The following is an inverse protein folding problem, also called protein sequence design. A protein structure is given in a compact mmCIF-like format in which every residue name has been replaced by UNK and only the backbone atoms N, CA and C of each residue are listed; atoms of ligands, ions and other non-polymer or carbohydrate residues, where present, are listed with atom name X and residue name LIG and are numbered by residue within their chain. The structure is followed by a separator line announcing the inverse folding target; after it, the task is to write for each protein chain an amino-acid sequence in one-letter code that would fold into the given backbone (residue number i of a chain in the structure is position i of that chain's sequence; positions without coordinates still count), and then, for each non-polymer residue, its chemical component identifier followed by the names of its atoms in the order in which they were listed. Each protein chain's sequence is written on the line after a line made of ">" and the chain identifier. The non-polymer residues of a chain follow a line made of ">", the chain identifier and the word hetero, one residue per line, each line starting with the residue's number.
data_IF_079284387827
#
_entry.id   IF_079284387827
#
_cell.length_a   1.000
_cell.length_b   1.000
_cell.length_c   1.000
_cell.angle_alpha   90.00
_cell.angle_beta   90.00
_cell.angle_gamma   90.00
#
_symmetry.space_group_name_H-M   'P 1'
#
loop_
_entity.id
_entity.type
_entity.pdbx_description
1 polymer ?
#
# COMPACT_ATOMS: atom_id res chain seq x y z
N UNK A 1 -11.03 -17.66 10.77
CA UNK A 1 -12.01 -16.76 10.15
C UNK A 1 -11.21 -16.60 8.65
N UNK A 2 -11.96 -17.37 7.83
CA UNK A 2 -11.11 -17.04 6.54
C UNK A 2 -11.51 -16.16 5.91
N UNK A 3 -10.41 -15.60 5.03
CA UNK A 3 -10.64 -14.59 3.91
C UNK A 3 -9.80 -14.94 2.92
N UNK A 4 -9.82 -15.99 2.37
CA UNK A 4 -9.72 -15.51 0.86
C UNK A 4 -10.53 -15.06 -0.15
N UNK A 5 -9.88 -13.96 -0.45
CA UNK A 5 -10.46 -13.35 -2.20
C UNK A 5 -9.50 -12.84 -2.86
N UNK A 6 -8.93 -14.10 -3.51
CA UNK A 6 -8.79 -13.65 -5.14
C UNK A 6 -9.25 -13.47 -6.04
N UNK A 7 -9.89 -12.25 -6.82
CA UNK A 7 -10.77 -11.96 -7.85
C UNK A 7 -10.03 -10.95 -8.65
N UNK A 8 -9.35 -11.31 -9.69
CA UNK A 8 -9.27 -10.62 -11.23
C UNK A 8 -8.62 -9.99 -11.58
N UNK A 9 -7.42 -9.94 -12.09
CA UNK A 9 -7.28 -9.28 -13.09
C UNK A 9 -4.93 -9.92 -12.98
N UNK A 10 -5.05 -10.77 -14.08
CA UNK A 10 -4.16 -11.23 -14.38
C UNK A 10 -2.57 -11.25 -13.75
N UNK A 11 -2.24 -11.81 -12.77
CA UNK A 11 -1.19 -12.00 -11.96
C UNK A 11 -0.66 -13.37 -12.65
N UNK A 12 0.27 -13.39 -13.22
CA UNK A 12 1.00 -14.35 -13.51
C UNK A 12 1.20 -15.46 -12.26
N UNK A 13 0.62 -16.26 -11.61
CA UNK A 13 1.42 -17.15 -11.00
C UNK A 13 2.05 -18.16 -11.35
N UNK A 14 3.40 -18.04 -11.37
CA UNK A 14 4.42 -19.24 -12.05
C UNK A 14 4.14 -19.91 -10.97
N UNK A 15 3.48 -20.75 -10.77
CA UNK A 15 3.25 -22.04 -10.49
C UNK A 15 3.68 -23.16 -10.12
N UNK A 16 5.01 -23.21 -10.61
CA UNK A 16 5.54 -24.66 -10.40
C UNK A 16 5.15 -25.30 -8.94
N UNK A 17 4.14 -26.61 -8.95
CA UNK A 17 4.06 -27.35 -8.16
C UNK A 17 4.94 -28.17 -7.39
N UNK A 18 6.10 -27.57 -6.68
CA UNK A 18 7.15 -28.22 -5.98
C UNK A 18 6.90 -27.91 -4.46
N UNK A 19 7.31 -29.48 -4.05
CA UNK A 19 6.69 -29.77 -2.20
C UNK A 19 7.43 -28.82 -1.33
N UNK A 20 6.69 -28.73 -0.82
CA UNK A 20 7.71 -28.01 0.78
C UNK A 20 9.17 -28.62 0.92
N UNK A 21 9.91 -28.09 0.19
CA UNK A 21 11.34 -27.66 0.60
C UNK A 21 11.45 -26.55 1.53
N UNK A 22 11.89 -26.51 2.94
CA UNK A 22 13.00 -25.59 3.43
C UNK A 22 13.80 -25.15 2.53
N UNK A 23 13.81 -23.95 2.06
CA UNK A 23 15.10 -23.03 1.79
C UNK A 23 16.19 -23.04 3.02
N UNK A 24 16.87 -24.00 3.13
CA UNK A 24 18.02 -23.46 3.85
C UNK A 24 19.15 -23.35 2.88
N UNK A 25 18.82 -21.79 3.17
CA UNK A 25 19.70 -20.91 1.81
C UNK A 25 20.36 -20.26 3.00
N UNK A 26 21.62 -21.03 3.36
CA UNK A 26 22.96 -20.20 3.90
C UNK A 26 23.59 -19.12 3.17
N UNK A 27 24.06 -17.95 4.11
CA UNK A 27 24.94 -17.26 3.92
C UNK A 27 25.10 -16.62 2.74
N UNK A 28 24.88 -15.33 3.99
CA UNK A 28 25.15 -13.81 3.19
C UNK A 28 25.03 -12.60 4.09
N UNK A 29 25.56 -12.26 4.88
CA UNK A 29 25.21 -11.32 5.62
C UNK A 29 26.06 -9.89 5.30
N UNK A 30 24.79 -9.41 4.00
CA UNK A 30 25.09 -8.55 3.28
C UNK A 30 23.59 -7.73 4.37
N UNK A 31 23.22 -6.53 4.40
CA UNK A 31 22.49 -5.52 5.06
C UNK A 31 20.91 -6.33 4.13
N UNK A 32 20.23 -6.79 4.45
CA UNK A 32 18.70 -7.40 3.86
C UNK A 32 17.93 -5.98 3.87
N UNK A 33 17.58 -5.83 2.64
CA UNK A 33 16.31 -4.54 2.12
C UNK A 33 16.83 -3.91 1.15
N UNK A 34 15.69 -3.73 0.09
CA UNK A 34 15.97 -3.37 -1.30
C UNK A 34 15.28 -1.79 -1.12
N UNK A 35 16.27 -0.66 -1.66
CA UNK A 35 16.35 0.67 -1.82
C UNK A 35 14.73 1.15 -3.13
N UNK A 36 13.83 1.53 -2.45
CA UNK A 36 12.79 1.73 -2.30
C UNK A 36 12.34 2.28 -3.95
N UNK A 37 13.00 3.00 -3.82
CA UNK A 37 13.08 4.34 -4.95
C UNK A 37 13.48 3.06 -6.31
N UNK A 38 14.32 1.96 -6.16
CA UNK A 38 14.50 0.86 -7.55
C UNK A 38 13.52 -0.05 -7.41
N UNK A 39 12.86 -0.24 -6.57
CA UNK A 39 11.61 -1.45 -6.80
C UNK A 39 10.56 -0.75 -7.55
N UNK A 40 9.89 0.42 -6.79
CA UNK A 40 8.86 1.25 -7.36
C UNK A 40 9.69 2.27 -8.02
N UNK A 41 9.17 1.60 -9.27
CA UNK A 41 10.14 2.45 -10.60
C UNK A 41 8.91 3.19 -11.01
N UNK A 42 9.24 4.27 -11.79
CA UNK A 42 7.98 5.67 -12.39
C UNK A 42 7.16 4.62 -13.30
N UNK A 43 7.53 3.49 -13.94
CA UNK A 43 6.92 2.76 -14.43
C UNK A 43 5.76 1.76 -14.11
N UNK A 44 6.22 0.87 -12.68
CA UNK A 44 5.14 0.21 -12.06
C UNK A 44 4.33 1.29 -11.49
N UNK A 45 4.98 2.44 -10.78
CA UNK A 45 3.93 3.10 -9.94
C UNK A 45 2.79 3.75 -11.04
N UNK A 46 3.02 4.14 -12.03
CA UNK A 46 2.15 4.68 -13.50
C UNK A 46 1.37 3.39 -14.08
N UNK A 47 1.44 2.15 -13.62
CA UNK A 47 1.18 0.52 -13.92
C UNK A 47 -0.12 0.56 -12.95
N UNK A 48 0.15 0.93 -12.17
CA UNK A 48 -0.63 1.17 -10.92
C UNK A 48 -1.83 2.16 -11.14
N UNK A 49 -1.14 3.50 -11.39
CA UNK A 49 -2.13 4.70 -10.81
C UNK A 49 -3.17 4.63 -12.54
N UNK A 50 -2.56 3.85 -13.82
CA UNK A 50 -3.18 3.77 -15.10
C UNK A 50 -4.58 2.93 -15.51
N UNK A 51 -5.11 1.73 -14.45
CA UNK A 51 -5.91 1.35 -14.17
C UNK A 51 -6.79 2.02 -13.37
N UNK A 52 -6.67 3.21 -12.40
CA UNK A 52 -8.01 4.40 -11.88
C UNK A 52 -8.45 4.78 -13.73
N UNK A 53 -10.31 4.45 -13.96
CA UNK A 53 -10.59 5.46 -14.45
C UNK A 53 -9.86 6.90 -15.40
N UNK A 54 -10.35 6.97 -16.13
CA UNK A 54 -10.22 7.93 -17.09
C UNK A 54 -10.74 9.34 -16.10
N UNK A 55 -11.77 9.41 -15.71
CA UNK A 55 -12.52 10.56 -15.01
C UNK A 55 -12.19 10.55 -13.30
N UNK A 56 -11.17 9.71 -13.02
CA UNK A 56 -10.30 9.96 -11.52
C UNK A 56 -9.89 11.31 -11.24
N UNK A 57 -10.63 12.54 -10.76
CA UNK A 57 -10.36 13.74 -10.87
C UNK A 57 -8.89 14.13 -9.79
N UNK A 58 -8.93 13.24 -8.40
CA UNK A 58 -8.08 13.03 -7.71
C UNK A 58 -6.17 12.15 -8.19
N UNK A 59 -6.66 11.76 -9.68
CA UNK A 59 -5.59 10.98 -9.79
C UNK A 59 -4.00 11.61 -9.75
N UNK A 60 -3.79 12.26 -9.83
CA UNK A 60 -2.75 13.62 -10.24
C UNK A 60 -2.20 14.17 -8.88
N UNK A 61 -2.82 13.57 -7.63
CA UNK A 61 -2.61 13.99 -6.23
C UNK A 61 -1.54 12.79 -5.79
N UNK A 62 -1.63 11.36 -6.37
CA UNK A 62 -0.58 10.31 -5.64
C UNK A 62 0.32 10.60 -6.82
N UNK A 63 1.75 11.13 -6.42
CA UNK A 63 2.79 10.99 -7.22
C UNK A 63 3.67 9.94 -6.64
N UNK A 64 4.94 9.43 -7.75
CA UNK A 64 5.72 8.40 -7.16
C UNK A 64 6.83 9.16 -6.47
N UNK A 65 6.76 10.36 -6.37
CA UNK A 65 7.77 11.22 -5.54
C UNK A 65 7.20 11.48 -4.20
N UNK A 66 5.92 11.61 -4.01
CA UNK A 66 5.48 11.32 -2.47
C UNK A 66 5.92 10.58 -1.73
N UNK A 67 5.38 9.68 -2.73
CA UNK A 67 5.49 8.35 -1.80
C UNK A 67 6.73 7.60 -1.91
N UNK A 68 7.94 8.10 -2.31
CA UNK A 68 9.21 7.38 -2.44
C UNK A 68 9.87 8.30 -0.69
N UNK A 69 9.42 9.86 -0.80
CA UNK A 69 9.83 10.90 -0.09
C UNK A 69 9.21 10.25 1.66
N UNK A 70 7.90 9.76 1.56
CA UNK A 70 7.12 9.41 2.80
C UNK A 70 8.20 8.17 3.14
N UNK A 71 8.31 7.32 1.86
CA UNK A 71 8.90 5.80 1.96
C UNK A 71 10.26 5.96 3.21
N UNK A 72 10.76 6.57 2.73
CA UNK A 72 12.31 7.14 3.51
C UNK A 72 11.90 7.74 4.60
N UNK A 73 10.73 8.31 5.34
CA UNK A 73 10.86 8.89 6.45
C UNK A 73 10.77 7.45 7.45
N UNK A 74 9.97 6.89 6.64
CA UNK A 74 9.76 5.46 7.51
C UNK A 74 11.00 4.64 7.57
N UNK A 75 12.25 4.24 8.33
CA UNK A 75 13.43 3.48 8.01
C UNK A 75 13.28 2.18 8.13
N UNK A 76 12.37 1.67 8.37
CA UNK A 76 12.08 0.11 9.17
C UNK A 76 11.34 -0.36 7.93
N UNK A 77 10.62 0.20 7.02
CA UNK A 77 9.81 0.15 5.46
C UNK A 77 10.83 -0.41 4.80
N UNK A 78 10.71 -1.62 4.32
CA UNK A 78 11.29 -2.47 3.05
C UNK A 78 12.32 -2.96 3.62
N UNK A 79 12.54 -3.11 4.80
CA UNK A 79 13.96 -3.71 5.65
C UNK A 79 13.68 -5.02 5.90
N UNK A 80 12.79 -5.98 5.58
CA UNK A 80 12.51 -7.17 5.88
C UNK A 80 14.20 -8.52 5.86
N UNK A 81 13.58 -9.41 6.46
CA UNK A 81 14.68 -10.50 6.58
C UNK A 81 15.28 -10.76 5.33
N UNK A 82 14.67 -10.41 3.92
CA UNK A 82 15.33 -10.73 2.74
C UNK A 82 15.01 -9.46 2.10
N UNK A 83 15.78 -9.54 0.76
CA UNK A 83 15.29 -8.56 -0.33
C UNK A 83 13.81 -9.05 -1.17
N UNK A 84 13.60 -10.25 -0.85
CA UNK A 84 12.17 -11.02 -1.68
C UNK A 84 11.03 -10.23 -0.16
N UNK A 85 11.42 -10.23 1.34
CA UNK A 85 10.32 -10.33 1.96
C UNK A 85 9.87 -8.36 1.75
N UNK A 86 11.31 -7.80 1.47
CA UNK A 86 11.23 -6.34 1.79
C UNK A 86 10.29 -5.90 0.15
N UNK A 87 10.38 -6.63 -1.12
CA UNK A 87 9.59 -6.88 -2.16
C UNK A 87 8.22 -7.25 -1.60
N UNK A 88 8.19 -7.95 -1.26
CA UNK A 88 6.90 -8.44 -0.73
C UNK A 88 6.11 -7.83 0.43
N UNK A 89 6.73 -6.68 1.19
CA UNK A 89 6.21 -5.76 2.17
C UNK A 89 5.57 -4.47 0.84
N UNK A 90 6.63 -4.26 0.05
CA UNK A 90 6.14 -3.22 -0.79
C UNK A 90 4.87 -3.63 -1.60
N UNK A 91 4.75 -4.67 -2.23
CA UNK A 91 3.87 -5.15 -3.39
C UNK A 91 2.48 -5.29 -2.38
N UNK A 92 2.55 -5.52 -1.08
CA UNK A 92 1.37 -5.45 0.38
C UNK A 92 1.03 -4.09 0.23
N UNK A 93 1.85 -3.29 0.56
CA UNK A 93 1.25 -2.33 0.76
C UNK A 93 0.73 -1.36 -0.54
N UNK A 94 1.27 -1.61 -1.52
CA UNK A 94 -0.09 -1.02 -2.61
C UNK A 94 -0.69 -1.96 -2.98
N UNK A 95 -0.87 -3.15 -2.81
CA UNK A 95 -2.15 -3.91 -3.28
C UNK A 95 -3.12 -3.39 -1.97
N UNK A 96 -2.89 -3.12 -0.75
CA UNK A 96 -3.84 -1.93 -0.19
C UNK A 96 -4.68 -0.94 0.09
N UNK A 97 -3.84 -0.34 -0.66
CA UNK A 97 -3.77 1.06 -1.44
C UNK A 97 -4.50 0.64 -2.60
N UNK A 98 -4.51 -0.26 -3.67
CA UNK A 98 -5.12 0.12 -4.53
C UNK A 98 -6.58 0.10 -4.41
N UNK A 99 -6.86 -1.30 -3.17
CA UNK A 99 -7.85 -1.43 -2.96
C UNK A 99 -8.87 -0.46 -2.17
N UNK A 100 -8.27 0.24 -1.38
CA UNK A 100 -8.69 1.25 -0.24
C UNK A 100 -9.19 2.43 -1.01
N UNK A 101 -8.11 2.98 -2.27
CA UNK A 101 -8.74 4.35 -2.97
C UNK A 101 -9.18 4.13 -4.81
N UNK A 102 -9.74 2.60 -4.82
CA UNK A 102 -9.97 2.67 -6.43
C UNK A 102 -8.87 3.01 -6.80
N UNK A 103 -7.90 1.88 -7.16
CA UNK A 103 -6.30 2.11 -7.92
C UNK A 103 -5.73 3.60 -7.63
N UNK A 104 -5.38 4.45 -6.23
CA UNK A 104 -5.17 5.89 -6.68
C UNK A 104 -6.39 6.80 -7.11
N UNK A 105 -7.67 6.51 -7.31
CA UNK A 105 -8.37 7.36 -8.05
C UNK A 105 -9.16 8.24 -6.63
N UNK A 106 -9.29 8.04 -4.92
CA UNK A 106 -10.00 8.45 -4.53
C UNK A 106 -8.96 8.87 -3.20
N UNK A 107 -8.89 10.63 -3.04
CA UNK A 107 -7.93 11.07 -1.78
C UNK A 107 -9.06 10.87 -0.44
N UNK A 108 -10.24 10.64 -0.18
CA UNK A 108 -11.28 10.55 0.69
C UNK A 108 -12.38 9.69 0.75
N UNK A 109 -12.76 9.24 1.39
CA UNK A 109 -13.89 8.47 1.53
C UNK A 109 -15.22 9.11 1.09
N UNK A 110 -16.11 8.27 0.42
CA UNK A 110 -16.87 8.71 -0.50
C UNK A 110 -17.92 9.02 0.38
N UNK A 111 -18.03 8.09 1.45
CA UNK A 111 -19.41 7.78 2.06
C UNK A 111 -19.19 8.43 3.57
N UNK A 112 -19.61 9.85 3.90
CA UNK A 112 -19.34 10.99 4.46
C UNK A 112 -20.85 10.51 5.86
N UNK A 113 -20.89 10.04 6.17
CA UNK A 113 -22.19 9.77 6.73
C UNK A 113 -21.99 10.19 8.24
N UNK A 114 -20.25 9.73 9.10
CA UNK A 114 -20.41 10.37 9.80
C UNK A 114 -19.06 11.67 10.23
N UNK A 115 -18.69 12.20 11.01
CA UNK A 115 -17.41 13.11 11.38
C UNK A 115 -16.23 12.09 12.21
N UNK A 116 -16.49 10.74 12.34
CA UNK A 116 -15.74 9.45 13.03
C UNK A 116 -15.33 9.94 14.05
N UNK A 117 -15.54 11.06 15.03
CA UNK A 117 -15.09 11.94 16.00
C UNK A 117 -15.43 10.53 17.66
N UNK A 118 -14.32 10.41 17.92
CA UNK A 118 -14.69 10.07 19.37
C UNK A 118 -14.55 10.56 20.51
N UNK A 119 -15.72 10.80 21.18
CA UNK A 119 -16.09 12.47 21.59
C UNK A 119 -15.49 11.46 23.87
N UNK A 120 -14.93 10.70 23.31
CA UNK A 120 -14.90 9.95 24.25
C UNK A 120 -13.06 9.98 24.72
N UNK A 121 -12.61 10.05 23.90
CA UNK A 121 -11.35 9.87 23.86
C UNK A 121 -10.06 11.63 23.78
N UNK A 122 -10.17 11.50 25.25
CA UNK A 122 -9.31 12.42 26.26
C UNK A 122 -8.07 13.06 26.00
N UNK A 123 -7.34 12.02 25.19
CA UNK A 123 -6.09 12.38 24.60
C UNK A 123 -6.11 13.09 23.16
N UNK A 124 -6.79 12.86 22.65
CA UNK A 124 -7.01 13.03 20.99
C UNK A 124 -8.64 13.83 20.77
N UNK A 125 -8.71 14.84 21.41
CA UNK A 125 -9.79 15.39 21.49
C UNK A 125 -10.01 16.13 20.21
N UNK A 126 -11.58 15.76 19.85
CA UNK A 126 -12.21 16.19 18.32
C UNK A 126 -12.17 17.30 18.28
N UNK A 127 -11.69 18.13 17.20
CA UNK A 127 -11.59 19.48 16.92
C UNK A 127 -12.95 20.32 16.37
N UNK A 128 -13.61 21.34 16.95
CA UNK A 128 -14.76 21.67 16.08
C UNK A 128 -14.68 21.99 14.79
N UNK A 129 -15.87 21.63 14.14
CA UNK A 129 -15.81 21.32 12.25
C UNK A 129 -14.94 20.65 12.02
N UNK A 130 -14.06 19.77 12.61
CA UNK A 130 -13.44 18.89 11.55
C UNK A 130 -13.81 17.36 11.62
N UNK A 131 -14.18 16.66 10.45
CA UNK A 131 -14.54 15.22 10.43
C UNK A 131 -13.26 14.68 10.32
N UNK A 132 -13.01 13.39 10.64
CA UNK A 132 -12.17 12.38 10.47
C UNK A 132 -11.99 11.14 9.79
N UNK A 133 -12.98 10.95 8.93
CA UNK A 133 -13.52 10.12 7.61
C UNK A 133 -11.88 10.13 6.97
N UNK A 134 -11.90 8.66 6.27
CA UNK A 134 -10.85 8.39 5.90
C UNK A 134 -9.89 9.47 4.78
N UNK A 135 -8.67 9.72 4.74
CA UNK A 135 -7.96 10.18 3.87
C UNK A 135 -6.79 9.51 3.12
N UNK A 136 -6.74 9.50 1.83
CA UNK A 136 -5.37 9.27 1.12
C UNK A 136 -4.94 8.09 1.22
N UNK A 137 -4.21 7.16 1.12
CA UNK A 137 -3.67 6.15 0.54
C UNK A 137 -4.47 4.88 1.37
N UNK A 138 -4.66 5.01 2.41
CA UNK A 138 -5.27 3.86 3.51
C UNK A 138 -6.60 4.08 3.75
N UNK A 139 -7.36 5.10 2.81
CA UNK A 139 -8.72 5.04 3.24
C UNK A 139 -9.90 4.25 2.56
N UNK A 140 -10.60 3.87 3.31
CA UNK A 140 -11.79 2.95 2.24
C UNK A 140 -12.77 3.65 1.65
N UNK A 141 -13.17 3.14 0.34
CA UNK A 141 -13.58 4.04 -0.82
C UNK A 141 -15.36 3.80 -0.98
#
# INVERSE_FOLDING_TARGET
>A
MQAFLVLGLGIVILSTAGSVAAQNGGGGGGNAGVPVDSVVTEQFFNGIKNKAPNNCVDKSFYTRQSFINAAHFYSGFAKGRSNDDSKREIAAFFAHITHETGDLCYTEEINRASDFCDRNNKQWPCQPGKAYFGRGPQAPN
#
